data_IF_076811233101
#
_entry.id   IF_076811233101
#
_cell.length_a   1.000
_cell.length_b   1.000
_cell.length_c   1.000
_cell.angle_alpha   90.00
_cell.angle_beta   90.00
_cell.angle_gamma   90.00
#
_symmetry.space_group_name_H-M   'P 1'
#
loop_
_entity.id
_entity.type
_entity.pdbx_description
1 polymer ?
#
# COMPACT_ATOMS: atom_id res chain seq x y z
N UNK A 1 -20.55 -23.14 31.82
CA UNK A 1 -19.34 -22.74 31.04
C UNK A 1 -17.64 -23.23 31.86
N UNK A 2 -17.24 -23.87 31.38
CA UNK A 2 -15.56 -24.49 32.45
C UNK A 2 -14.75 -22.86 31.50
N UNK A 3 -14.57 -22.19 32.76
CA UNK A 3 -13.76 -21.47 32.00
C UNK A 3 -12.16 -22.11 31.96
N UNK A 4 -11.68 -21.93 30.65
CA UNK A 4 -10.22 -21.92 30.17
C UNK A 4 -9.07 -21.07 31.20
N UNK A 5 -8.67 -21.96 31.52
CA UNK A 5 -7.49 -21.24 32.74
C UNK A 5 -6.43 -21.43 31.68
N UNK A 6 -6.11 -20.18 30.92
CA UNK A 6 -4.90 -19.79 30.47
C UNK A 6 -3.77 -20.35 30.87
N UNK A 7 -2.57 -20.64 30.39
CA UNK A 7 -1.60 -20.74 31.02
C UNK A 7 -0.85 -19.07 31.36
N UNK A 8 0.14 -19.12 32.50
CA UNK A 8 0.70 -17.59 32.93
C UNK A 8 0.89 -16.77 32.01
N UNK A 9 2.13 -17.29 31.06
CA UNK A 9 2.89 -17.29 29.60
C UNK A 9 1.93 -16.93 28.25
N UNK A 10 0.94 -17.11 28.44
CA UNK A 10 -0.17 -16.60 27.46
C UNK A 10 -0.21 -15.59 27.71
N UNK A 11 -1.03 -15.31 29.16
CA UNK A 11 -1.45 -14.29 29.75
C UNK A 11 -0.45 -13.18 29.51
N UNK A 12 0.96 -13.07 29.69
CA UNK A 12 1.89 -12.56 29.74
C UNK A 12 2.58 -12.18 28.45
N UNK A 13 2.27 -12.79 27.35
CA UNK A 13 2.71 -12.64 25.95
C UNK A 13 1.01 -11.97 25.30
N UNK A 14 0.05 -11.87 26.08
CA UNK A 14 -1.27 -10.96 25.62
C UNK A 14 -1.65 -10.17 26.27
N UNK A 15 -0.76 -10.07 26.97
CA UNK A 15 -0.83 -8.76 28.18
C UNK A 15 0.41 -7.60 27.22
N UNK A 16 1.64 -8.50 27.01
CA UNK A 16 2.88 -7.49 26.72
C UNK A 16 2.35 -6.79 25.21
N UNK A 17 1.56 -7.09 23.94
CA UNK A 17 1.27 -7.21 23.28
C UNK A 17 0.22 -5.89 23.37
N UNK A 18 0.39 -4.89 24.02
CA UNK A 18 -0.30 -3.70 23.71
C UNK A 18 -0.12 -3.42 21.78
N UNK A 19 -1.04 -3.16 21.81
CA UNK A 19 -1.46 -3.17 20.27
C UNK A 19 -0.72 -1.84 19.97
N UNK A 20 0.07 -1.43 19.24
CA UNK A 20 1.06 -0.27 18.90
C UNK A 20 0.32 0.28 18.04
N UNK A 21 -1.10 0.15 17.18
CA UNK A 21 -1.74 0.79 16.97
C UNK A 21 -2.64 1.91 17.28
N UNK A 22 -2.89 3.10 17.08
CA UNK A 22 -3.67 3.85 17.40
C UNK A 22 -5.55 3.66 17.04
N UNK A 23 -5.88 4.16 18.24
CA UNK A 23 -7.44 4.04 18.17
C UNK A 23 -8.24 4.38 17.19
N UNK A 24 -7.39 4.99 15.76
CA UNK A 24 -8.45 5.29 14.83
C UNK A 24 -7.84 4.43 13.96
N UNK A 25 -6.76 3.36 14.20
CA UNK A 25 -6.45 2.22 13.18
C UNK A 25 -6.94 0.99 13.30
N UNK A 26 -7.59 0.80 14.73
CA UNK A 26 -8.45 -0.35 15.40
C UNK A 26 -9.56 -0.13 14.90
N UNK A 27 -10.06 1.35 14.99
CA UNK A 27 -11.44 1.76 14.51
C UNK A 27 -11.84 0.95 12.77
N UNK A 28 -10.82 1.46 12.04
CA UNK A 28 -11.11 0.50 10.59
C UNK A 28 -10.54 -0.73 10.02
N UNK A 29 -10.04 -1.37 11.06
CA UNK A 29 -9.73 -2.41 11.31
C UNK A 29 -10.93 -3.06 11.51
N UNK A 30 -11.61 -2.96 12.74
CA UNK A 30 -12.32 -3.48 12.84
C UNK A 30 -13.53 -3.17 12.58
N UNK A 31 -14.26 -2.29 12.03
CA UNK A 31 -15.04 -1.87 11.40
C UNK A 31 -14.79 -1.31 9.77
N UNK A 32 -14.38 -1.91 8.79
CA UNK A 32 -13.56 -1.33 7.60
C UNK A 32 -14.97 -0.89 6.98
N UNK A 33 -14.55 0.74 6.41
CA UNK A 33 -15.28 1.22 5.63
C UNK A 33 -15.39 0.92 4.05
N UNK A 34 -16.17 0.69 3.58
CA UNK A 34 -16.32 0.44 1.95
C UNK A 34 -15.64 -1.06 1.34
N UNK A 35 -15.30 -1.82 2.41
CA UNK A 35 -15.06 -3.17 2.26
C UNK A 35 -15.84 -3.43 1.50
N UNK A 36 -15.36 -4.52 0.69
CA UNK A 36 -16.42 -5.39 -0.11
C UNK A 36 -16.21 -6.75 -0.16
N UNK A 37 -17.39 -7.99 0.81
CA UNK A 37 -16.81 -9.10 0.81
C UNK A 37 -16.79 -10.09 -0.48
N UNK A 38 -16.34 -11.16 -0.82
CA UNK A 38 -16.32 -11.89 -1.99
C UNK A 38 -17.38 -12.11 -2.72
N UNK A 39 -18.50 -12.57 -1.83
CA UNK A 39 -20.01 -12.99 -2.58
C UNK A 39 -20.75 -11.40 -3.54
N UNK A 40 -20.13 -10.43 -2.73
CA UNK A 40 -20.92 -9.03 -3.02
C UNK A 40 -19.92 -8.26 -4.25
N UNK A 41 -19.06 -9.06 -4.37
CA UNK A 41 -17.56 -8.49 -5.54
C UNK A 41 -17.83 -9.15 -6.46
N UNK A 42 -18.51 -10.01 -6.88
CA UNK A 42 -18.89 -10.63 -8.13
C UNK A 42 -20.00 -10.13 -8.95
N UNK A 43 -20.89 -9.45 -7.79
CA UNK A 43 -22.33 -8.92 -8.79
C UNK A 43 -21.73 -6.84 -8.51
N UNK A 44 -20.36 -6.69 -7.76
CA UNK A 44 -20.37 -5.03 -8.12
C UNK A 44 -19.80 -4.66 -9.50
N UNK A 45 -20.84 -3.68 -9.95
CA UNK A 45 -20.60 -3.03 -10.96
C UNK A 45 -19.45 -2.01 -10.84
N UNK A 46 -18.42 -1.82 -11.57
CA UNK A 46 -17.27 -0.60 -11.55
C UNK A 46 -16.99 -0.20 -13.16
N UNK A 47 -16.13 0.74 -12.88
CA UNK A 47 -15.56 1.54 -14.33
C UNK A 47 -14.35 1.02 -14.22
N UNK A 48 -13.62 1.19 -12.99
CA UNK A 48 -12.20 0.62 -13.30
C UNK A 48 -11.80 -0.23 -11.74
N UNK A 49 -10.94 -1.28 -12.81
CA UNK A 49 -10.67 -2.27 -11.21
C UNK A 49 -8.95 -2.14 -11.10
N UNK A 50 -8.08 -1.98 -9.62
CA UNK A 50 -7.13 -2.40 -9.53
C UNK A 50 -6.60 -3.68 -8.57
N UNK A 51 -5.89 -4.49 -9.26
CA UNK A 51 -5.28 -5.84 -8.09
C UNK A 51 -3.48 -5.30 -8.26
N UNK A 52 -3.09 -5.49 -7.01
CA UNK A 52 -1.56 -5.58 -6.74
C UNK A 52 -1.38 -6.46 -5.62
N UNK A 53 -0.05 -7.19 -5.49
CA UNK A 53 0.00 -7.61 -4.48
C UNK A 53 1.66 -7.57 -3.80
N UNK A 54 1.84 -7.89 -3.01
CA UNK A 54 3.15 -7.49 -2.48
C UNK A 54 3.58 -8.76 -2.07
N UNK A 55 4.81 -9.38 -2.84
CA UNK A 55 5.03 -10.96 -2.74
C UNK A 55 5.83 -11.02 -1.36
N UNK A 56 6.61 -10.09 -0.89
CA UNK A 56 7.36 -9.70 0.26
C UNK A 56 6.50 -10.47 1.67
N UNK A 57 5.42 -9.68 1.71
CA UNK A 57 4.41 -10.03 2.66
C UNK A 57 3.45 -10.93 2.24
N UNK A 58 2.89 -11.43 1.05
CA UNK A 58 2.18 -12.33 0.81
C UNK A 58 0.77 -11.09 0.74
N UNK A 59 0.60 -10.08 1.07
CA UNK A 59 -0.74 -9.06 1.10
C UNK A 59 -1.30 -8.82 -0.35
N UNK A 60 -2.52 -9.05 -0.78
CA UNK A 60 -3.38 -9.00 -1.99
C UNK A 60 -4.22 -7.50 -1.39
N UNK A 61 -4.47 -6.73 -2.66
CA UNK A 61 -5.15 -5.58 -2.60
C UNK A 61 -6.40 -5.92 -3.79
N UNK A 62 -7.26 -5.86 -3.50
CA UNK A 62 -8.38 -5.52 -4.97
C UNK A 62 -8.95 -4.19 -4.75
N UNK A 63 -8.94 -3.03 -5.89
CA UNK A 63 -9.65 -1.63 -5.18
C UNK A 63 -10.61 -2.00 -6.89
N UNK A 64 -12.27 -1.35 -6.73
CA UNK A 64 -13.33 -1.04 -7.71
C UNK A 64 -13.53 0.45 -7.42
N UNK A 65 -13.47 0.94 -8.37
CA UNK A 65 -13.79 2.86 -8.46
C UNK A 65 -15.37 2.67 -9.47
N UNK A 66 -16.15 3.52 -8.86
CA UNK A 66 -17.24 4.00 -10.02
C UNK A 66 -17.00 5.67 -10.00
N UNK A 67 -16.93 5.88 -11.79
CA UNK A 67 -16.46 7.65 -11.65
C UNK A 67 -17.94 8.28 -12.27
N UNK A 68 -17.87 9.27 -11.52
CA UNK A 68 -18.93 10.25 -12.58
C UNK A 68 -17.80 10.71 -13.38
N UNK A 69 -18.47 10.58 -14.79
CA UNK A 69 -18.05 10.90 -15.98
C UNK A 69 -17.94 12.53 -16.14
N UNK A 70 -19.64 12.89 -15.62
CA UNK A 70 -19.08 14.21 -16.15
C UNK A 70 -18.43 15.35 -15.36
N UNK A 71 -18.35 15.20 -13.92
CA UNK A 71 -17.35 15.59 -13.06
C UNK A 71 -16.11 14.94 -12.75
N UNK A 72 -15.45 14.53 -13.75
CA UNK A 72 -14.06 13.55 -13.85
C UNK A 72 -14.00 13.05 -12.18
N UNK A 73 -14.42 12.05 -11.74
CA UNK A 73 -15.02 12.26 -10.29
C UNK A 73 -14.95 10.55 -9.54
N UNK A 74 -14.06 10.18 -9.20
CA UNK A 74 -14.33 9.21 -8.56
C UNK A 74 -15.50 9.13 -7.52
N UNK A 75 -16.31 8.76 -7.31
CA UNK A 75 -17.88 8.67 -5.86
C UNK A 75 -17.94 7.76 -5.57
N UNK A 76 -17.28 7.01 -5.50
CA UNK A 76 -17.33 5.18 -4.81
C UNK A 76 -16.13 4.77 -5.31
N UNK A 77 -15.49 4.22 -4.47
CA UNK A 77 -14.12 3.24 -4.05
C UNK A 77 -14.52 1.95 -3.07
N UNK A 78 -14.51 0.82 -3.77
CA UNK A 78 -14.88 -0.53 -3.06
C UNK A 78 -13.27 -1.04 -2.81
N UNK A 79 -13.18 -1.82 -2.22
CA UNK A 79 -12.08 -3.08 -2.06
C UNK A 79 -12.11 -4.21 -0.84
N UNK A 80 -11.04 -5.05 -1.37
CA UNK A 80 -11.33 -6.27 -0.92
C UNK A 80 -9.66 -6.60 -0.90
N UNK A 81 -9.19 -7.24 0.62
CA UNK A 81 -7.92 -7.75 0.52
C UNK A 81 -7.96 -9.01 1.29
N UNK A 82 -6.56 -9.49 1.03
CA UNK A 82 -5.72 -10.66 1.64
C UNK A 82 -4.91 -9.94 2.34
N UNK A 83 -4.60 -9.32 3.57
CA UNK A 83 -3.39 -8.79 4.20
C UNK A 83 -3.62 -8.40 5.71
N UNK A 84 -3.09 -7.77 6.00
CA UNK A 84 -2.43 -7.27 7.74
C UNK A 84 -3.47 -6.48 8.61
N UNK A 85 -4.09 -6.40 9.63
CA UNK A 85 -4.31 -5.25 10.01
C UNK A 85 -4.23 -3.73 9.41
N UNK A 86 -3.17 -3.35 9.38
CA UNK A 86 -2.34 -2.47 8.94
C UNK A 86 -3.00 -1.89 7.51
N UNK A 87 -2.85 -2.94 6.76
CA UNK A 87 -3.30 -2.92 5.02
C UNK A 87 -4.91 -2.86 5.20
N UNK A 88 -5.97 -3.47 5.98
CA UNK A 88 -7.22 -3.20 5.67
C UNK A 88 -7.97 -1.89 6.62
N UNK A 89 -6.82 -1.27 7.62
CA UNK A 89 -6.99 -0.16 8.34
C UNK A 89 -6.63 1.00 7.35
N UNK A 90 -5.37 0.83 6.48
CA UNK A 90 -4.76 2.01 5.50
C UNK A 90 -5.69 2.16 4.40
N UNK A 91 -6.23 1.14 3.99
CA UNK A 91 -7.19 1.17 2.52
C UNK A 91 -8.77 1.69 3.04
N UNK A 92 -9.09 0.98 4.11
CA UNK A 92 -10.31 1.66 4.61
C UNK A 92 -10.59 3.49 4.59
N UNK A 93 -9.08 3.51 5.10
CA UNK A 93 -9.10 5.45 5.40
C UNK A 93 -8.88 5.56 4.03
N UNK A 94 -8.05 5.29 2.92
CA UNK A 94 -7.94 5.66 1.50
C UNK A 94 -9.35 5.48 0.66
N UNK A 95 -10.26 4.83 1.02
CA UNK A 95 -11.84 4.56 0.66
C UNK A 95 -12.24 5.74 0.99
N UNK A 96 -11.93 6.16 2.39
CA UNK A 96 -12.85 7.19 2.54
C UNK A 96 -12.49 8.95 1.75
N UNK A 97 -10.89 8.65 2.44
CA UNK A 97 -10.19 10.02 1.55
C UNK A 97 -10.83 10.49 0.33
N UNK A 98 -11.05 9.01 -0.94
CA UNK A 98 -11.46 8.93 -2.25
C UNK A 98 -12.88 9.15 -2.47
N UNK A 99 -13.94 9.04 -1.26
CA UNK A 99 -15.16 8.79 -1.55
C UNK A 99 -16.04 10.07 -0.93
N UNK A 100 -15.63 10.73 0.38
CA UNK A 100 -16.02 11.38 0.78
C UNK A 100 -16.19 13.02 0.37
N UNK A 101 -17.42 13.82 0.64
CA UNK A 101 -17.93 15.38 0.22
C UNK A 101 -18.52 14.59 -1.56
N UNK A 102 -18.49 13.43 -1.58
CA UNK A 102 -19.35 13.34 -3.19
C UNK A 102 -18.11 13.20 -3.94
N UNK A 103 -17.33 12.49 -3.76
CA UNK A 103 -16.47 12.01 -4.75
C UNK A 103 -14.98 13.28 -4.47
N UNK A 104 -13.51 12.68 -5.05
CA UNK A 104 -12.48 13.37 -5.02
C UNK A 104 -12.30 13.46 -6.98
N UNK A 105 -11.73 14.66 -7.37
CA UNK A 105 -11.24 14.46 -8.91
C UNK A 105 -10.31 13.36 -8.73
N UNK A 106 -10.63 12.88 -10.27
CA UNK A 106 -8.78 12.06 -10.46
C UNK A 106 -7.92 12.20 -10.46
N UNK A 107 -7.24 13.29 -10.82
CA UNK A 107 -6.33 13.96 -10.99
C UNK A 107 -5.62 14.17 -9.46
N UNK A 108 -6.45 14.72 -8.72
CA UNK A 108 -5.99 14.87 -7.23
C UNK A 108 -6.39 13.17 -6.61
N UNK A 109 -6.67 12.47 -6.98
CA UNK A 109 -7.01 11.05 -6.47
C UNK A 109 -5.54 10.34 -6.64
N UNK A 110 -4.77 10.76 -7.99
CA UNK A 110 -3.50 10.30 -8.58
C UNK A 110 -2.40 11.20 -7.81
N UNK A 111 -2.65 12.45 -6.83
CA UNK A 111 -1.66 12.43 -6.24
C UNK A 111 -1.58 12.36 -4.76
N UNK A 112 -2.69 11.24 -4.18
CA UNK A 112 -2.71 10.82 -2.45
C UNK A 112 -1.41 9.87 -2.97
N UNK A 113 -1.15 10.53 -1.53
CA UNK A 113 0.80 10.16 -0.96
C UNK A 113 0.36 8.91 0.01
N UNK A 114 0.95 7.56 0.31
CA UNK A 114 0.71 7.26 1.42
C UNK A 114 0.91 7.53 2.68
N UNK A 115 1.45 8.96 2.76
CA UNK A 115 2.10 9.54 4.31
C UNK A 115 0.57 10.46 4.57
N UNK A 116 -0.40 10.67 3.80
CA UNK A 116 -1.84 11.28 3.59
C UNK A 116 -2.55 10.48 4.62
N UNK A 117 -2.53 9.37 4.06
CA UNK A 117 -2.95 7.98 4.87
C UNK A 117 -2.79 7.57 6.09
N UNK A 118 -1.60 7.83 6.38
CA UNK A 118 -1.31 7.58 7.43
C UNK A 118 -1.03 8.45 8.46
N UNK A 119 -1.12 9.95 8.39
CA UNK A 119 -1.60 11.10 9.16
C UNK A 119 -2.50 11.24 9.44
N UNK A 120 -3.58 10.55 8.44
CA UNK A 120 -5.11 10.39 8.74
C UNK A 120 -5.45 9.13 9.96
N UNK A 121 -5.46 8.13 9.63
CA UNK A 121 -4.70 7.07 10.71
C UNK A 121 -4.10 7.64 12.22
N UNK A 122 -3.78 8.75 11.75
CA UNK A 122 -2.74 8.96 13.52
C UNK A 122 -1.41 8.28 13.59
N UNK A 123 -0.95 7.47 12.41
CA UNK A 123 0.06 6.64 12.65
C UNK A 123 0.16 5.49 12.27
N UNK A 124 0.99 4.78 11.45
CA UNK A 124 1.17 3.49 11.59
C UNK A 124 2.73 3.43 11.98
N UNK A 125 2.61 2.38 12.76
CA UNK A 125 4.63 1.51 13.02
C UNK A 125 5.26 1.29 11.27
N UNK A 126 6.47 2.01 11.48
CA UNK A 126 7.27 2.11 10.59
C UNK A 126 7.28 1.02 10.03
N UNK A 127 7.72 0.04 10.32
CA UNK A 127 7.44 -1.52 10.26
C UNK A 127 6.08 -1.79 9.22
N UNK A 128 5.24 -1.34 8.75
CA UNK A 128 4.13 -0.92 8.25
C UNK A 128 3.10 -0.73 7.51
N UNK A 129 4.29 0.98 7.25
CA UNK A 129 4.31 2.10 6.33
C UNK A 129 3.59 1.02 5.08
N UNK A 130 4.61 0.29 4.46
CA UNK A 130 4.29 -0.69 3.15
C UNK A 130 3.12 -0.79 2.70
N UNK A 131 2.22 -0.92 3.94
CA UNK A 131 0.97 -1.28 3.99
C UNK A 131 0.14 -0.18 3.23
N UNK A 132 0.29 1.28 3.54
CA UNK A 132 -0.37 2.36 3.03
C UNK A 132 -0.29 2.05 1.49
N UNK A 133 1.17 2.22 1.32
CA UNK A 133 1.57 1.87 -0.57
C UNK A 133 0.83 1.28 -1.30
N UNK A 134 0.13 -0.14 -0.81
CA UNK A 134 -0.33 -1.41 -1.19
C UNK A 134 -1.62 -0.88 -1.78
N UNK A 135 -2.04 0.09 -0.40
CA UNK A 135 -4.27 0.78 -1.44
C UNK A 135 -3.64 1.43 -2.44
N UNK A 136 -2.59 2.50 -2.19
CA UNK A 136 -2.37 4.12 -3.30
C UNK A 136 -1.95 3.09 -4.64
N UNK A 137 -1.39 1.55 -4.53
CA UNK A 137 -0.79 1.19 -6.22
C UNK A 137 -1.95 0.57 -6.53
N UNK A 138 -3.07 0.44 -5.75
CA UNK A 138 -4.35 -0.30 -6.38
C UNK A 138 -4.99 0.21 -6.76
N UNK A 139 -5.32 1.58 -5.81
CA UNK A 139 -6.24 3.08 -6.53
C UNK A 139 -5.40 3.18 -7.90
N UNK A 140 -4.59 3.63 -8.40
CA UNK A 140 -3.74 4.16 -9.22
C UNK A 140 -3.90 2.97 -10.60
N UNK A 141 -3.22 1.99 -10.23
CA UNK A 141 -4.65 1.12 -10.90
C UNK A 141 -5.71 0.57 -11.86
N UNK A 142 -6.68 0.97 -10.15
CA UNK A 142 -8.17 1.57 -10.90
C UNK A 142 -7.98 2.28 -11.43
N UNK A 143 -7.81 3.75 -11.30
CA UNK A 143 -7.73 4.67 -12.64
C UNK A 143 -6.86 4.56 -13.77
N UNK A 144 -5.83 3.59 -13.69
CA UNK A 144 -5.76 3.30 -15.58
C UNK A 144 -6.38 2.30 -15.89
N UNK A 145 -6.79 1.02 -15.11
CA UNK A 145 -7.81 0.52 -16.06
C UNK A 145 -8.91 1.21 -16.51
N UNK A 146 -9.69 2.17 -15.54
CA UNK A 146 -10.72 3.14 -16.37
C UNK A 146 -10.52 4.11 -17.47
N UNK A 147 -9.28 4.50 -17.24
CA UNK A 147 -8.65 5.28 -18.42
C UNK A 147 -8.42 4.68 -19.74
N UNK A 148 -8.01 3.67 -19.75
CA UNK A 148 -7.99 2.58 -20.64
C UNK A 148 -9.44 1.81 -21.28
N UNK A 149 -10.54 1.79 -20.49
CA UNK A 149 -11.53 0.90 -20.56
C UNK A 149 -12.26 2.69 -21.33
N UNK A 150 -12.16 3.74 -21.20
CA UNK A 150 -12.50 4.86 -21.89
C UNK A 150 -11.48 6.08 -22.91
N UNK A 151 -10.52 5.17 -23.77
CA UNK A 151 -9.24 5.61 -24.73
C UNK A 151 -8.70 6.62 -24.12
N UNK A 152 -8.26 7.05 -22.85
CA UNK A 152 -7.85 8.44 -21.96
C UNK A 152 -6.28 7.78 -21.95
N UNK A 153 -6.10 7.34 -22.85
CA UNK A 153 -4.37 6.34 -23.10
C UNK A 153 -3.24 7.71 -22.56
N UNK A 154 -3.80 9.10 -22.72
CA UNK A 154 -2.75 9.97 -22.56
C UNK A 154 -2.60 10.38 -21.15
N UNK A 155 -3.37 10.03 -20.14
CA UNK A 155 -3.89 10.10 -18.79
C UNK A 155 -3.29 8.79 -18.09
N UNK A 156 -2.73 8.09 -18.36
CA UNK A 156 -2.56 6.61 -17.95
C UNK A 156 -0.75 6.93 -17.31
N UNK A 157 -1.19 6.77 -15.89
CA UNK A 157 0.16 6.78 -15.02
C UNK A 157 1.03 5.54 -15.12
N UNK A 158 1.59 5.51 -15.75
CA UNK A 158 2.78 4.11 -16.20
C UNK A 158 3.63 3.75 -14.81
N UNK A 159 3.92 3.31 -13.78
CA UNK A 159 4.63 2.94 -12.97
C UNK A 159 5.69 1.50 -13.93
N UNK A 160 6.43 1.60 -14.49
CA UNK A 160 7.44 1.12 -15.07
C UNK A 160 8.69 0.55 -14.34
N UNK A 161 8.75 -0.76 -14.13
CA UNK A 161 9.92 -1.90 -13.66
C UNK A 161 11.43 -1.28 -14.18
N UNK A 162 12.15 -0.83 -13.78
CA UNK A 162 13.64 -0.85 -14.36
C UNK A 162 14.49 -1.65 -13.69
N UNK A 163 14.82 -3.12 -14.67
CA UNK A 163 15.80 -3.84 -13.75
C UNK A 163 17.02 -3.12 -14.06
N UNK A 164 17.27 -3.11 -13.20
CA UNK A 164 19.02 -2.11 -12.13
C UNK A 164 20.06 -3.20 -12.27
N UNK A 165 19.94 -4.91 -11.57
CA UNK A 165 20.72 -5.18 -11.92
C UNK A 165 20.20 -6.58 -12.70
N UNK A 166 20.78 -6.93 -13.67
CA UNK A 166 20.80 -7.78 -15.01
C UNK A 166 21.03 -9.19 -14.36
N UNK A 167 22.04 -9.31 -13.44
CA UNK A 167 22.18 -10.96 -13.15
C UNK A 167 21.12 -11.08 -11.83
N UNK A 168 21.09 -10.49 -11.27
CA UNK A 168 19.54 -10.95 -10.37
C UNK A 168 18.23 -10.77 -10.66
N UNK A 169 18.10 -10.05 -11.50
CA UNK A 169 16.78 -9.14 -12.78
C UNK A 169 16.27 -8.85 -11.34
N UNK A 170 16.54 -7.69 -10.22
CA UNK A 170 16.44 -7.27 -9.49
C UNK A 170 16.00 -5.36 -10.17
N UNK A 171 14.78 -4.91 -9.73
CA UNK A 171 13.92 -3.90 -10.33
C UNK A 171 14.18 -2.67 -9.61
N UNK A 172 13.92 -1.03 -9.71
CA UNK A 172 13.61 -0.50 -8.78
C UNK A 172 12.49 -0.20 -7.83
N UNK A 173 11.75 -1.52 -8.24
CA UNK A 173 10.80 -1.84 -7.53
C UNK A 173 10.64 -2.64 -6.26
N UNK A 174 11.58 -3.50 -6.79
CA UNK A 174 12.24 -4.67 -5.96
C UNK A 174 13.04 -3.87 -4.68
N UNK A 175 13.86 -2.89 -4.99
CA UNK A 175 14.34 -2.01 -4.13
C UNK A 175 13.38 -0.95 -3.56
N UNK A 176 12.64 -0.23 -4.23
CA UNK A 176 11.44 0.83 -3.35
C UNK A 176 10.67 -0.54 -2.43
N UNK A 177 10.01 -1.58 -2.72
CA UNK A 177 9.67 -2.56 -1.99
C UNK A 177 10.36 -3.20 -0.72
N UNK A 178 11.71 -2.92 -0.83
CA UNK A 178 12.70 -3.42 0.12
C UNK A 178 13.01 -1.97 1.50
N UNK A 179 13.30 -0.92 0.41
CA UNK A 179 12.79 0.30 1.67
C UNK A 179 11.28 0.11 2.49
N UNK A 180 10.74 0.16 1.94
CA UNK A 180 9.36 0.12 2.08
C UNK A 180 9.27 -0.72 3.44
N UNK A 181 9.80 -1.97 2.97
CA UNK A 181 9.58 -3.00 4.63
C UNK A 181 11.30 -2.95 5.27
N UNK A 182 11.70 -1.35 5.06
CA UNK A 182 12.89 -1.04 6.60
C UNK A 182 14.63 -1.62 6.18
N UNK A 183 14.43 -1.87 4.65
CA UNK A 183 16.12 -2.00 4.31
C UNK A 183 16.46 -0.80 4.15
N UNK A 184 17.20 0.16 4.93
CA UNK A 184 17.47 1.79 4.62
C UNK A 184 18.87 1.67 3.94
N UNK A 185 19.47 0.78 4.11
CA UNK A 185 21.07 0.57 3.77
C UNK A 185 21.74 -0.27 2.65
N UNK A 186 22.48 0.09 2.02
CA UNK A 186 22.85 -1.15 1.03
C UNK A 186 22.64 -2.52 1.41
N UNK A 187 23.93 -2.10 2.47
CA UNK A 187 23.89 -3.87 3.22
C UNK A 187 22.56 -4.74 2.90
N UNK A 188 21.81 -3.57 3.98
CA UNK A 188 21.01 -4.42 4.34
C UNK A 188 20.09 -4.97 2.68
N UNK A 189 19.74 -4.24 2.00
CA UNK A 189 19.16 -4.12 0.40
C UNK A 189 19.70 -5.38 -0.13
N UNK A 190 21.42 -5.47 -0.38
CA UNK A 190 22.35 -6.54 -0.34
C UNK A 190 21.32 -7.85 -0.25
N UNK A 191 21.93 -7.81 1.39
CA UNK A 191 21.22 -9.32 2.09
C UNK A 191 20.25 -9.74 1.49
N UNK A 192 19.10 -9.10 1.32
CA UNK A 192 17.69 -9.20 1.19
C UNK A 192 17.00 -9.60 -0.36
N UNK A 193 18.05 -8.76 -1.78
CA UNK A 193 17.59 -8.98 -2.92
C UNK A 193 19.05 -9.11 -3.59
N UNK A 194 20.24 -9.26 -2.81
CA UNK A 194 21.47 -9.87 -3.47
C UNK A 194 21.64 -9.21 -4.64
N UNK A 195 21.24 -7.14 -4.93
CA UNK A 195 21.38 -6.87 -5.91
C UNK A 195 23.18 -6.31 -5.24
N UNK A 196 23.73 -6.00 -7.12
CA UNK A 196 25.15 -5.20 -6.71
C UNK A 196 26.34 -6.18 -5.86
N UNK A 197 25.97 -7.78 -5.73
CA UNK A 197 26.84 -8.43 -4.87
C UNK A 197 27.94 -9.21 -6.05
N UNK A 198 27.51 -10.10 -6.90
CA UNK A 198 27.49 -10.41 -8.25
C UNK A 198 28.90 -9.31 -8.73
N UNK A 199 27.93 -8.33 -9.27
CA UNK A 199 28.04 -7.52 -10.41
C UNK A 199 28.31 -5.57 -9.90
N UNK A 200 29.02 -5.03 -9.55
CA UNK A 200 29.40 -4.16 -8.49
C UNK A 200 29.18 -2.63 -9.66
N UNK A 201 28.62 -3.30 -10.76
CA UNK A 201 28.47 -1.92 -11.70
C UNK A 201 26.84 -1.17 -11.48
N UNK A 202 26.28 -1.65 -10.90
CA UNK A 202 24.80 -1.31 -10.41
C UNK A 202 25.13 -0.37 -9.12
N UNK A 203 25.39 -0.91 -8.05
CA UNK A 203 25.97 -0.24 -6.78
C UNK A 203 25.60 1.22 -6.34
N UNK A 204 26.11 2.34 -7.14
CA UNK A 204 26.07 3.49 -7.25
C UNK A 204 24.68 3.68 -7.73
N UNK A 205 23.69 3.20 -8.22
CA UNK A 205 22.34 3.60 -9.06
C UNK A 205 21.44 2.97 -7.39
N UNK A 206 21.94 1.65 -6.82
CA UNK A 206 21.01 1.15 -5.80
C UNK A 206 20.99 2.15 -4.82
N UNK A 207 22.22 3.09 -4.28
CA UNK A 207 22.58 3.79 -2.98
C UNK A 207 21.79 4.82 -3.66
N UNK A 208 21.36 5.05 -4.56
CA UNK A 208 20.67 6.50 -5.48
C UNK A 208 19.53 6.29 -4.83
N UNK A 209 18.55 5.21 -5.44
CA UNK A 209 17.29 4.74 -5.72
C UNK A 209 17.01 4.70 -3.80
N UNK A 210 17.61 4.02 -2.58
CA UNK A 210 17.78 4.08 -1.50
C UNK A 210 17.49 5.21 -1.21
N UNK A 211 18.68 6.45 -1.17
CA UNK A 211 18.46 7.49 -0.63
C UNK A 211 16.98 8.21 -1.25
N UNK A 212 16.64 7.84 -2.73
CA UNK A 212 15.67 8.91 -3.14
C UNK A 212 14.01 7.89 -2.61
N UNK A 213 14.31 6.80 -2.29
CA UNK A 213 12.89 5.61 -1.71
C UNK A 213 12.94 6.33 -0.31
N UNK A 214 13.88 6.73 0.35
CA UNK A 214 14.11 7.32 1.59
C UNK A 214 13.13 8.40 1.93
N UNK A 215 13.92 9.49 1.08
CA UNK A 215 13.74 10.42 1.26
C UNK A 215 11.93 10.67 0.28
N UNK A 216 11.61 10.04 -0.27
CA UNK A 216 9.92 9.72 -0.51
C UNK A 216 8.85 9.25 0.30
N UNK A 217 9.03 8.56 0.63
CA UNK A 217 8.61 8.39 1.74
C UNK A 217 8.43 8.20 3.67
N UNK A 218 10.15 8.64 3.88
CA UNK A 218 10.21 8.81 5.36
C UNK A 218 10.66 10.01 5.79
N UNK A 219 10.90 11.19 4.77
CA UNK A 219 11.28 12.40 4.87
C UNK A 219 13.13 12.30 5.04
N UNK A 220 14.05 13.23 4.87
CA UNK A 220 15.23 13.09 5.59
C UNK A 220 15.10 12.55 7.13
N UNK A 221 16.20 12.17 7.16
CA UNK A 221 16.38 11.76 8.39
C UNK A 221 17.55 12.41 9.04
N UNK A 222 18.16 13.32 8.56
CA UNK A 222 18.94 14.56 9.29
C UNK A 222 18.02 15.44 9.50
N UNK A 223 17.20 15.54 10.71
CA UNK A 223 17.19 16.75 11.31
C UNK A 223 16.64 16.22 13.12
#
# INVERSE_FOLDING_TARGET
MRKIKTHADIKAKVDSQKWFYSNTVKDHFFKPRNFLDGTKAEKYKYDGLGLVGSPACGDMMKVWIKVDKKKDKIKEMKWATFGCASAIASTSMLSLIVSENGGMKIDKALKIKPQDITERLKGLPTRKFHCSVLGDKALRGAINDYFRKTNQNTRIVLEGARVIDKETNVTDKDIEEAVLEGAYTLQEIQEKLKVGVSNKSCVPEVEQLIKFYNEKYFGNPSQ
#
